data_IF_358025534243
#
_entry.id   IF_358025534243
#
_cell.length_a   1.000
_cell.length_b   1.000
_cell.length_c   1.000
_cell.angle_alpha   90.00
_cell.angle_beta   90.00
_cell.angle_gamma   90.00
#
_symmetry.space_group_name_H-M   'P 1'
#
loop_
_entity.id
_entity.type
_entity.pdbx_description
1 polymer ?
#
# COMPACT_ATOMS: atom_id res chain seq x y z
N UNK A 1 -9.52 20.92 -14.56
CA UNK A 1 -9.62 22.57 -14.44
C UNK A 1 -8.58 23.21 -15.04
N UNK A 2 -7.59 23.32 -14.31
CA UNK A 2 -5.90 24.21 -14.69
C UNK A 2 -5.88 23.57 -16.35
N UNK A 3 -5.60 21.84 -16.76
CA UNK A 3 -5.71 21.95 -18.01
C UNK A 3 -6.60 22.16 -19.31
N UNK A 4 -7.43 22.48 -18.70
CA UNK A 4 -8.87 22.89 -19.78
C UNK A 4 -9.02 24.16 -19.74
N UNK A 5 -8.62 24.92 -18.80
CA UNK A 5 -8.76 26.44 -19.08
C UNK A 5 -7.42 26.73 -19.74
N UNK A 6 -6.28 25.71 -19.66
CA UNK A 6 -5.26 26.40 -21.19
C UNK A 6 -5.08 25.54 -21.88
N UNK A 7 -6.14 24.89 -22.45
CA UNK A 7 -6.27 24.01 -24.12
C UNK A 7 -5.53 24.82 -25.02
N UNK A 8 -5.43 26.09 -25.32
CA UNK A 8 -4.80 26.79 -26.64
C UNK A 8 -3.18 26.46 -26.26
N UNK A 9 -3.05 26.41 -25.51
CA UNK A 9 -1.28 25.73 -25.26
C UNK A 9 -1.11 24.93 -25.05
N UNK A 10 -2.11 23.65 -25.22
CA UNK A 10 -2.06 21.89 -25.41
C UNK A 10 -2.17 21.72 -26.88
N UNK A 11 -3.17 22.56 -27.40
CA UNK A 11 -3.39 22.25 -28.66
C UNK A 11 -2.54 22.06 -29.75
N UNK A 12 -1.48 22.48 -29.44
CA UNK A 12 0.12 21.88 -30.87
C UNK A 12 0.83 21.11 -29.89
N UNK A 13 0.79 20.44 -28.95
CA UNK A 13 1.03 19.31 -28.62
C UNK A 13 0.87 17.78 -28.98
N UNK A 14 1.88 17.28 -29.50
CA UNK A 14 1.83 16.07 -30.18
C UNK A 14 2.17 14.94 -29.18
N UNK A 15 3.16 15.49 -28.46
CA UNK A 15 3.10 14.03 -27.24
C UNK A 15 3.88 15.01 -26.01
N UNK A 16 3.64 14.76 -24.59
CA UNK A 16 4.45 14.88 -23.36
C UNK A 16 5.00 14.01 -22.95
N UNK A 17 6.42 14.44 -23.03
CA UNK A 17 7.35 13.46 -21.58
C UNK A 17 7.80 14.01 -20.71
N UNK A 18 7.17 13.11 -19.51
CA UNK A 18 7.08 13.24 -18.18
C UNK A 18 8.30 11.99 -17.62
N UNK A 19 9.11 13.01 -16.94
CA UNK A 19 10.34 12.26 -16.37
C UNK A 19 10.60 11.60 -14.94
N UNK A 20 9.65 11.64 -14.36
CA UNK A 20 9.31 11.45 -12.94
C UNK A 20 8.83 9.88 -12.51
N UNK A 21 9.48 8.70 -13.24
CA UNK A 21 9.26 7.71 -13.55
C UNK A 21 10.42 6.86 -12.91
N UNK A 22 10.36 5.11 -12.67
CA UNK A 22 11.26 4.53 -12.30
C UNK A 22 11.66 3.60 -13.19
N UNK A 23 12.89 3.22 -13.20
CA UNK A 23 13.31 2.16 -14.24
C UNK A 23 13.27 0.42 -13.31
N UNK A 24 13.32 -0.25 -13.98
CA UNK A 24 12.97 -1.31 -13.26
C UNK A 24 14.06 -1.83 -12.80
N UNK A 25 15.60 -1.48 -13.33
CA UNK A 25 16.78 -1.95 -12.67
C UNK A 25 18.22 -0.60 -12.72
N UNK A 26 18.87 -0.43 -12.18
CA UNK A 26 19.76 0.42 -12.64
C UNK A 26 20.73 0.45 -13.88
N UNK A 27 20.49 1.48 -15.02
CA UNK A 27 21.03 1.29 -16.12
C UNK A 27 19.89 0.35 -17.07
N UNK A 28 18.84 0.07 -16.24
CA UNK A 28 18.00 -1.12 -17.84
C UNK A 28 16.55 -0.04 -17.76
N UNK A 29 16.64 0.56 -18.98
CA UNK A 29 15.26 1.98 -19.07
C UNK A 29 14.59 0.88 -19.64
N UNK A 30 13.16 1.64 -18.85
CA UNK A 30 11.56 1.14 -18.49
C UNK A 30 10.92 2.40 -19.42
N UNK A 31 9.82 1.64 -20.05
CA UNK A 31 8.94 3.04 -20.73
C UNK A 31 7.39 2.53 -19.79
N UNK A 32 7.15 3.51 -18.90
CA UNK A 32 5.54 3.63 -18.12
C UNK A 32 4.37 3.82 -18.99
N UNK A 33 3.87 2.70 -18.76
CA UNK A 33 2.61 2.68 -19.46
C UNK A 33 1.41 2.56 -18.35
N UNK A 34 1.32 2.20 -17.35
CA UNK A 34 0.57 2.52 -16.39
C UNK A 34 0.95 2.81 -15.11
N UNK A 35 0.42 3.45 -14.12
CA UNK A 35 0.04 4.52 -13.25
C UNK A 35 -0.58 3.69 -12.21
N UNK A 36 -0.56 3.56 -10.83
CA UNK A 36 -1.60 3.57 -9.93
C UNK A 36 -2.59 4.81 -9.64
N UNK A 37 -3.62 4.68 -9.14
CA UNK A 37 -4.30 5.90 -8.99
C UNK A 37 -4.26 5.48 -6.88
N UNK A 38 -5.22 6.18 -6.49
CA UNK A 38 -5.09 6.32 -4.66
C UNK A 38 -6.37 6.62 -4.57
N UNK A 39 -6.71 6.48 -3.08
CA UNK A 39 -8.29 7.07 -2.49
C UNK A 39 -7.96 7.19 -1.07
N UNK A 40 -8.00 7.86 -0.59
CA UNK A 40 -8.15 7.89 0.74
C UNK A 40 -8.89 8.45 2.05
N UNK A 41 -9.01 7.90 2.89
CA UNK A 41 -10.03 8.68 3.92
C UNK A 41 -9.16 8.37 5.43
N UNK A 42 -9.40 9.85 5.80
CA UNK A 42 -9.36 9.42 7.51
C UNK A 42 -10.68 8.94 8.29
N UNK A 43 -10.52 8.20 8.98
CA UNK A 43 -11.64 7.00 9.65
C UNK A 43 -11.58 7.55 10.73
N UNK A 44 -12.65 7.41 11.74
CA UNK A 44 -12.66 8.00 13.11
C UNK A 44 -13.90 6.72 13.40
N UNK A 45 -13.58 6.12 14.66
CA UNK A 45 -14.61 5.49 15.50
C UNK A 45 -14.70 5.63 16.72
N UNK A 46 -16.26 6.12 16.71
CA UNK A 46 -16.63 6.59 18.74
C UNK A 46 -17.62 5.44 18.71
N UNK A 47 -17.67 5.12 20.13
CA UNK A 47 -18.78 3.88 20.61
C UNK A 47 -19.36 4.73 21.29
N UNK A 48 -20.80 3.88 20.79
CA UNK A 48 -22.14 4.63 21.59
C UNK A 48 -22.54 3.88 23.48
N UNK A 49 -22.96 4.31 24.14
CA UNK A 49 -22.75 4.03 26.11
C UNK A 49 -23.85 2.68 25.62
N UNK A 50 -23.97 1.90 24.24
CA UNK A 50 -24.02 0.45 24.71
C UNK A 50 -23.43 -0.49 23.91
N UNK A 51 -22.48 0.29 23.29
CA UNK A 51 -21.11 -0.45 22.65
C UNK A 51 -20.90 -1.76 23.39
N UNK A 52 -20.48 -2.99 23.13
CA UNK A 52 -20.07 -4.16 23.59
C UNK A 52 -17.98 -4.05 23.87
N UNK A 53 -17.56 -3.65 22.96
CA UNK A 53 -16.00 -2.79 22.73
C UNK A 53 -15.96 -1.87 23.04
N UNK A 54 -14.21 -1.39 23.09
CA UNK A 54 -13.89 -0.02 22.74
C UNK A 54 -13.87 0.13 21.54
N UNK A 55 -14.23 1.41 21.21
CA UNK A 55 -13.76 2.17 19.69
C UNK A 55 -12.09 1.54 19.07
N UNK A 56 -11.25 1.41 19.38
CA UNK A 56 -10.39 0.87 19.14
C UNK A 56 -10.46 -0.43 18.52
N UNK A 57 -10.98 -1.31 19.07
CA UNK A 57 -11.12 -2.61 18.57
C UNK A 57 -12.16 -3.19 17.82
N UNK A 58 -13.56 -2.14 17.89
CA UNK A 58 -13.95 -2.08 16.86
C UNK A 58 -13.76 -1.27 15.87
N UNK A 59 -12.75 -0.22 15.40
CA UNK A 59 -12.12 -0.39 14.18
C UNK A 59 -10.65 -1.43 13.81
N UNK A 60 -10.01 -1.99 14.58
CA UNK A 60 -9.14 -3.19 14.00
C UNK A 60 -10.46 -3.70 13.73
N UNK A 61 -11.11 -4.63 14.01
CA UNK A 61 -12.50 -5.19 13.68
C UNK A 61 -13.10 -4.90 12.19
N UNK A 62 -12.89 -3.30 12.04
CA UNK A 62 -13.12 -2.74 10.84
C UNK A 62 -12.47 -3.11 9.77
N UNK A 63 -11.18 -2.89 10.09
CA UNK A 63 -9.98 -2.66 8.86
C UNK A 63 -9.50 -4.46 8.67
N UNK A 64 -9.99 -5.59 9.67
CA UNK A 64 -9.46 -6.65 9.41
C UNK A 64 -10.93 -6.70 7.83
N UNK A 65 -11.87 -6.16 8.06
CA UNK A 65 -12.75 -6.49 6.61
C UNK A 65 -11.97 -6.24 5.77
N UNK A 66 -11.05 -5.29 5.29
CA UNK A 66 -11.08 -4.74 3.99
C UNK A 66 -10.15 -5.46 3.53
N UNK A 67 -9.75 -6.87 4.38
CA UNK A 67 -8.87 -7.79 3.35
C UNK A 67 -9.25 -9.26 3.36
N UNK A 68 -9.45 -10.10 2.12
CA UNK A 68 -9.47 -11.86 2.32
C UNK A 68 -8.61 -11.84 2.99
N UNK A 69 -8.19 -13.41 3.03
CA UNK A 69 -7.95 -14.38 3.85
C UNK A 69 -6.20 -14.53 2.91
N UNK A 70 -6.42 -14.14 1.40
CA UNK A 70 -4.88 -13.94 1.28
C UNK A 70 -4.34 -12.54 0.99
N UNK A 71 -4.74 -11.38 1.86
CA UNK A 71 -4.67 -10.13 1.84
C UNK A 71 -5.57 -9.56 0.47
N UNK A 72 -5.34 -9.99 -0.63
CA UNK A 72 -6.47 -9.42 -1.52
C UNK A 72 -7.65 -8.71 -1.33
N UNK A 73 -7.58 -6.95 -1.84
CA UNK A 73 -8.76 -6.32 -1.13
C UNK A 73 -10.00 -7.08 -1.27
N UNK A 74 -11.00 -6.97 0.18
CA UNK A 74 -11.99 -7.29 0.07
C UNK A 74 -13.37 -6.57 -0.23
N UNK A 75 -13.14 -5.60 -0.76
CA UNK A 75 -14.32 -4.12 -1.87
C UNK A 75 -14.36 -4.76 -3.02
N UNK A 76 -15.76 -5.42 -3.14
CA UNK A 76 -15.16 -5.94 -4.39
C UNK A 76 -15.50 -5.11 -5.73
N UNK A 77 -16.53 -4.32 -5.34
CA UNK A 77 -17.02 -3.04 -6.74
C UNK A 77 -15.59 -1.99 -5.99
N UNK A 78 -14.43 -2.70 -6.03
CA UNK A 78 -12.97 -1.70 -6.53
C UNK A 78 -12.36 -2.78 -7.22
N UNK A 79 -12.55 -4.14 -6.75
CA UNK A 79 -11.74 -5.24 -6.87
C UNK A 79 -11.68 -6.05 -8.34
N UNK A 80 -13.19 -5.76 -8.91
CA UNK A 80 -13.50 -6.19 -10.02
C UNK A 80 -13.42 -4.79 -10.78
N UNK A 81 -12.78 -4.10 -10.66
CA UNK A 81 -13.26 -2.63 -11.21
C UNK A 81 -11.87 -3.15 -11.83
N UNK A 82 -10.77 -4.04 -11.69
CA UNK A 82 -9.50 -3.47 -12.06
C UNK A 82 -9.30 -4.27 -13.69
N UNK A 83 -9.03 -3.67 -14.56
CA UNK A 83 -8.28 -4.34 -15.36
C UNK A 83 -7.46 -5.49 -15.67
N UNK A 84 -7.98 -6.63 -15.94
CA UNK A 84 -6.92 -8.13 -16.44
C UNK A 84 -5.41 -7.96 -16.91
N UNK A 85 -4.85 -8.03 -16.55
CA UNK A 85 -3.56 -8.32 -17.27
C UNK A 85 -4.11 -9.60 -18.53
N UNK A 86 -3.13 -9.10 -19.94
CA UNK A 86 -3.11 -9.43 -20.97
C UNK A 86 -2.09 -11.24 -21.04
N UNK A 87 -2.19 -11.62 -21.97
CA UNK A 87 -1.15 -12.93 -22.27
C UNK A 87 0.17 -12.45 -22.51
N UNK A 88 -0.11 -10.96 -23.76
CA UNK A 88 1.10 -10.09 -24.11
C UNK A 88 1.74 -9.32 -22.95
N UNK A 89 1.14 -8.83 -21.96
CA UNK A 89 1.55 -7.88 -21.05
C UNK A 89 2.56 -9.59 -19.67
N UNK A 90 1.94 -10.15 -19.81
CA UNK A 90 2.48 -11.16 -18.68
C UNK A 90 3.68 -11.81 -19.69
N UNK A 91 3.62 -11.88 -20.43
CA UNK A 91 5.30 -11.88 -21.34
C UNK A 91 6.21 -11.31 -21.18
N UNK A 92 5.56 -9.80 -21.19
CA UNK A 92 6.60 -8.27 -21.24
C UNK A 92 6.97 -8.75 -19.72
N UNK A 93 6.18 -8.79 -18.75
CA UNK A 93 6.42 -9.14 -17.38
C UNK A 93 7.94 -9.88 -17.11
N UNK A 94 7.64 -11.43 -17.97
CA UNK A 94 8.81 -11.96 -17.80
C UNK A 94 10.28 -11.37 -18.32
N UNK A 95 10.05 -10.48 -18.99
CA UNK A 95 11.49 -10.00 -19.42
C UNK A 95 12.02 -8.91 -18.68
N UNK A 96 11.17 -8.01 -17.81
CA UNK A 96 11.46 -7.04 -17.04
C UNK A 96 12.77 -7.27 -16.29
N UNK A 97 14.09 -7.23 -16.36
CA UNK A 97 15.41 -6.80 -15.84
C UNK A 97 15.35 -7.10 -14.46
N UNK A 98 14.83 -7.85 -13.51
CA UNK A 98 14.28 -7.63 -11.98
C UNK A 98 14.54 -8.99 -11.14
N UNK A 99 14.55 -8.74 -10.43
CA UNK A 99 14.48 -10.31 -9.47
C UNK A 99 13.57 -10.46 -8.40
N UNK A 100 13.46 -11.65 -7.94
CA UNK A 100 12.18 -11.51 -6.39
C UNK A 100 13.29 -10.79 -5.45
N UNK A 101 14.56 -11.38 -5.37
CA UNK A 101 15.02 -10.97 -4.45
C UNK A 101 15.47 -8.98 -4.20
N UNK A 102 15.73 -8.67 -5.47
CA UNK A 102 15.83 -6.89 -5.96
C UNK A 102 14.72 -6.57 -5.18
N UNK A 103 13.29 -6.77 -5.48
CA UNK A 103 12.01 -6.40 -5.14
C UNK A 103 12.05 -6.58 -3.61
N UNK A 104 12.30 -7.67 -3.20
CA UNK A 104 11.69 -7.73 -1.77
C UNK A 104 13.50 -7.20 -0.99
N UNK A 105 14.49 -6.68 -1.39
CA UNK A 105 15.08 -6.07 -0.95
C UNK A 105 14.95 -4.29 -1.60
N UNK A 106 14.07 -3.56 -2.38
CA UNK A 106 13.55 -1.95 -2.92
C UNK A 106 12.62 -2.20 -1.41
N UNK A 107 11.68 -3.56 -1.64
CA UNK A 107 10.75 -2.85 -0.05
C UNK A 107 10.92 -3.35 1.26
N UNK A 108 12.47 -3.68 1.63
CA UNK A 108 13.75 -3.79 2.47
C UNK A 108 12.61 -4.81 3.54
N UNK A 109 11.62 -5.88 2.66
CA UNK A 109 11.28 -7.14 3.67
C UNK A 109 12.29 -7.81 4.23
N UNK A 110 11.31 -8.25 5.57
CA UNK A 110 12.49 -9.05 6.26
C UNK A 110 12.73 -10.45 5.76
N UNK A 111 13.69 -11.20 5.65
CA UNK A 111 13.76 -12.69 4.99
C UNK A 111 13.12 -13.74 4.88
N UNK A 112 11.86 -13.93 5.95
CA UNK A 112 10.93 -14.76 6.75
C UNK A 112 9.89 -14.57 6.16
N UNK A 113 9.31 -13.18 5.71
CA UNK A 113 8.43 -12.43 4.93
C UNK A 113 7.78 -13.17 4.19
N UNK A 114 6.53 -13.95 3.82
CA UNK A 114 6.06 -14.48 2.85
C UNK A 114 4.86 -13.53 1.90
N UNK A 115 5.21 -13.79 0.48
CA UNK A 115 4.53 -12.71 -0.52
C UNK A 115 2.82 -13.15 -0.31
N UNK A 116 1.73 -11.83 -0.79
CA UNK A 116 0.56 -12.53 -0.68
C UNK A 116 0.01 -13.31 -2.28
N UNK A 117 1.49 -13.44 -2.74
CA UNK A 117 1.06 -13.79 -4.20
C UNK A 117 2.41 -14.88 -4.84
N UNK A 118 1.90 -15.68 -5.24
CA UNK A 118 3.34 -16.58 -5.55
C UNK A 118 4.82 -16.03 -5.97
N UNK A 119 5.76 -17.08 -5.40
CA UNK A 119 7.01 -16.47 -5.61
C UNK A 119 7.75 -16.20 -7.25
N UNK A 120 6.89 -15.74 -8.33
CA UNK A 120 7.24 -15.27 -9.27
C UNK A 120 7.34 -13.81 -9.82
N UNK A 121 7.74 -13.13 -10.77
CA UNK A 121 8.46 -11.68 -11.30
C UNK A 121 6.82 -11.96 -11.77
N UNK A 122 6.52 -12.23 -12.68
CA UNK A 122 4.81 -11.93 -13.14
C UNK A 122 3.65 -11.77 -12.36
N UNK A 123 3.89 -12.54 -11.67
CA UNK A 123 2.57 -12.64 -10.09
C UNK A 123 2.73 -11.25 -9.14
N UNK A 124 4.71 -11.07 -9.22
CA UNK A 124 4.51 -9.75 -7.79
C UNK A 124 4.43 -8.52 -9.03
N UNK A 125 4.50 -8.44 -10.16
CA UNK A 125 4.45 -7.39 -10.94
C UNK A 125 2.58 -6.92 -11.61
N UNK A 126 1.96 -8.30 -11.54
CA UNK A 126 0.67 -8.21 -11.83
C UNK A 126 0.33 -7.47 -10.94
N UNK A 127 -0.05 -8.08 -9.29
CA UNK A 127 -0.04 -7.26 -7.85
C UNK A 127 0.21 -5.70 -8.06
N UNK A 128 1.50 -5.76 -8.34
CA UNK A 128 2.24 -4.13 -8.23
C UNK A 128 1.12 -3.57 -9.23
N UNK A 129 0.88 -3.84 -10.74
CA UNK A 129 0.39 -3.09 -11.44
C UNK A 129 -0.80 -3.41 -11.77
N UNK A 130 -1.52 -4.02 -11.55
CA UNK A 130 -3.04 -4.22 -12.27
C UNK A 130 -4.18 -4.97 -11.02
N UNK A 131 -3.38 -4.88 -9.73
CA UNK A 131 -4.04 -5.68 -8.43
C UNK A 131 -4.16 -3.96 -7.67
N UNK A 132 -5.94 -3.57 -7.19
CA UNK A 132 -5.92 -2.48 -6.47
C UNK A 132 -5.53 -3.12 -4.98
N UNK A 133 -4.97 -2.67 -4.08
CA UNK A 133 -4.64 -2.84 -2.70
C UNK A 133 -4.84 -1.94 -2.04
N UNK A 134 -5.15 -2.39 -0.36
CA UNK A 134 -5.54 -1.61 0.70
C UNK A 134 -4.41 -1.65 1.29
N UNK A 135 -4.28 0.08 2.24
CA UNK A 135 -3.24 0.19 2.93
C UNK A 135 -4.20 0.55 4.46
N UNK A 136 -3.72 0.40 5.78
CA UNK A 136 -4.84 1.12 6.75
C UNK A 136 -3.29 1.41 7.85
N UNK A 137 -3.23 3.02 8.02
CA UNK A 137 -2.42 3.35 9.66
C UNK A 137 -3.07 4.26 10.20
N UNK A 138 -2.51 3.64 11.74
CA UNK A 138 -2.97 4.69 12.76
C UNK A 138 -3.34 6.86 12.29
N UNK A 139 -4.10 7.02 12.70
CA UNK A 139 -4.67 8.83 11.87
C UNK A 139 -3.61 9.93 12.31
N UNK A 140 -2.85 9.44 13.52
CA UNK A 140 -2.24 10.51 14.63
C UNK A 140 -0.92 10.83 14.53
N UNK A 141 -0.45 10.63 13.02
CA UNK A 141 0.57 10.97 12.47
C UNK A 141 0.71 12.04 11.54
N UNK A 142 1.56 13.31 11.92
CA UNK A 142 1.22 14.62 11.73
C UNK A 142 1.83 14.91 10.45
N UNK A 143 2.99 14.05 9.79
CA UNK A 143 3.25 14.67 8.74
C UNK A 143 4.18 13.40 7.81
N UNK A 144 3.77 12.83 6.41
CA UNK A 144 4.81 12.09 5.82
C UNK A 144 3.30 10.72 5.18
N UNK A 145 4.03 10.85 3.89
CA UNK A 145 3.20 9.19 3.41
C UNK A 145 3.39 7.90 3.67
N UNK A 146 4.17 7.47 4.53
CA UNK A 146 5.33 7.02 5.03
C UNK A 146 4.26 5.93 5.62
N UNK A 147 4.17 4.70 5.32
CA UNK A 147 3.64 3.71 6.21
C UNK A 147 4.87 2.94 6.77
N UNK A 148 4.96 2.25 7.69
CA UNK A 148 6.25 1.79 8.18
C UNK A 148 6.01 0.34 7.82
N UNK A 149 6.76 -0.64 7.45
CA UNK A 149 6.86 -2.06 7.43
C UNK A 149 6.61 -2.76 8.98
N UNK A 150 6.12 -2.22 9.95
CA UNK A 150 5.62 -2.08 11.28
C UNK A 150 4.37 -1.40 12.24
N UNK A 151 3.56 -2.48 13.10
CA UNK A 151 2.46 -2.08 12.88
C UNK A 151 2.50 -2.50 14.49
N UNK A 152 1.88 -2.01 15.83
CA UNK A 152 1.63 -2.07 17.05
C UNK A 152 0.43 -1.83 17.99
N UNK A 153 -0.12 -2.76 18.25
CA UNK A 153 -0.98 -2.62 19.68
C UNK A 153 -0.86 -3.07 20.78
N UNK A 154 -1.32 -1.96 21.60
CA UNK A 154 -1.83 -2.89 23.32
C UNK A 154 -2.82 -3.45 23.49
N UNK A 155 -2.56 -4.78 23.89
CA UNK A 155 -4.02 -5.34 24.27
C UNK A 155 -3.83 -5.40 25.61
N UNK A 156 -5.07 -5.14 26.77
CA UNK A 156 -5.14 -4.70 27.83
C UNK A 156 -6.41 -6.02 28.16
N UNK A 157 -5.92 -6.56 29.17
CA UNK A 157 -6.74 -7.80 29.59
C UNK A 157 -6.65 -7.24 31.15
N UNK A 158 -8.16 -7.69 31.87
CA UNK A 158 -8.37 -7.59 33.44
C UNK A 158 -6.97 -8.26 33.61
N UNK A 159 -6.98 -7.81 35.17
CA UNK A 159 -5.96 -8.56 35.86
C UNK A 159 -5.52 -10.48 35.75
N UNK A 160 -4.85 -10.33 35.61
CA UNK A 160 -4.96 -12.23 35.32
C UNK A 160 -3.60 -12.93 36.30
N UNK A 161 -3.63 -13.54 37.06
CA UNK A 161 -3.31 -14.35 38.00
C UNK A 161 -1.73 -15.09 37.31
N UNK A 162 -1.68 -15.15 36.04
CA UNK A 162 -0.25 -15.85 35.77
C UNK A 162 0.04 -15.37 34.24
N UNK A 163 0.46 -13.61 33.87
CA UNK A 163 0.60 -13.09 33.10
C UNK A 163 1.46 -13.63 32.40
N UNK A 164 3.04 -14.62 32.57
CA UNK A 164 3.82 -15.14 32.15
C UNK A 164 3.32 -16.11 30.99
N UNK A 165 2.33 -17.20 31.31
CA UNK A 165 1.89 -18.29 31.05
C UNK A 165 0.95 -17.19 29.92
N UNK A 166 0.15 -15.99 30.15
CA UNK A 166 -0.66 -15.72 29.23
C UNK A 166 0.09 -14.92 27.99
N UNK A 167 1.39 -14.51 28.18
CA UNK A 167 2.14 -13.92 27.15
C UNK A 167 2.71 -15.06 26.11
N UNK A 168 2.68 -16.01 26.82
CA UNK A 168 3.10 -17.59 25.97
C UNK A 168 2.43 -17.91 24.63
N UNK A 169 0.77 -18.11 25.62
CA UNK A 169 -0.17 -18.58 24.88
C UNK A 169 -0.66 -17.51 23.62
N UNK A 170 -0.61 -16.03 24.24
CA UNK A 170 -0.86 -14.73 23.04
C UNK A 170 0.32 -14.86 22.29
N UNK A 171 1.33 -15.45 22.06
CA UNK A 171 2.65 -15.53 21.11
C UNK A 171 2.44 -16.76 20.41
N UNK A 172 1.86 -17.92 20.76
CA UNK A 172 1.16 -19.13 20.37
C UNK A 172 0.35 -19.13 19.36
N UNK A 173 -0.75 -18.31 20.05
CA UNK A 173 -2.22 -17.96 19.05
C UNK A 173 -1.45 -17.01 18.34
N UNK A 174 -1.01 -15.62 18.23
CA UNK A 174 -0.46 -15.27 17.37
C UNK A 174 0.34 -15.50 15.83
N UNK A 175 1.17 -16.54 16.46
CA UNK A 175 1.87 -17.30 15.58
C UNK A 175 1.55 -18.33 14.80
N UNK A 176 0.30 -18.83 15.08
CA UNK A 176 -0.72 -19.84 14.29
C UNK A 176 -1.53 -18.75 13.16
N UNK A 177 -1.83 -17.83 13.50
CA UNK A 177 -2.76 -17.39 12.69
C UNK A 177 -1.70 -15.92 12.00
N UNK A 178 -0.74 -16.33 11.99
CA UNK A 178 0.47 -15.74 11.00
C UNK A 178 0.30 -16.62 9.48
N UNK A 179 -0.14 -16.42 8.55
CA UNK A 179 0.24 -16.98 7.39
C UNK A 179 0.90 -16.39 6.47
N UNK A 180 1.76 -14.84 6.81
CA UNK A 180 2.85 -14.63 5.95
C UNK A 180 3.92 -14.41 6.84
N UNK A 181 3.84 -15.13 7.72
CA UNK A 181 5.21 -15.35 9.06
C UNK A 181 5.80 -13.79 9.14
N UNK A 182 4.80 -13.05 8.86
CA UNK A 182 5.93 -11.61 10.22
C UNK A 182 6.27 -11.61 11.29
N UNK A 183 7.56 -10.69 11.48
CA UNK A 183 7.62 -11.17 12.71
C UNK A 183 6.89 -11.32 13.96
N UNK A 184 6.83 -11.69 14.56
CA UNK A 184 5.89 -11.09 15.67
C UNK A 184 6.62 -10.75 17.11
N UNK A 185 6.49 -9.91 17.76
CA UNK A 185 6.90 -9.62 19.05
C UNK A 185 5.65 -9.72 20.30
N UNK A 186 5.82 -10.01 21.43
CA UNK A 186 4.62 -9.71 22.31
C UNK A 186 5.36 -9.41 23.21
N UNK A 187 5.34 -8.39 24.08
CA UNK A 187 6.23 -7.90 25.50
C UNK A 187 5.07 -7.61 26.55
N UNK A 188 5.73 -7.78 28.12
CA UNK A 188 4.57 -7.65 28.89
C UNK A 188 4.76 -6.15 28.96
N UNK A 189 3.64 -5.19 29.39
CA UNK A 189 3.75 -4.16 29.94
C UNK A 189 3.45 -3.65 31.28
N UNK A 190 4.14 -3.33 32.46
CA UNK A 190 4.45 -3.64 33.54
C UNK A 190 4.24 -2.52 34.45
N UNK A 191 3.11 -1.02 34.01
CA UNK A 191 3.08 -0.12 34.91
C UNK A 191 1.80 0.38 35.27
N UNK A 192 0.82 -0.81 35.07
CA UNK A 192 -0.33 -0.93 35.84
C UNK A 192 -0.82 -2.04 36.29
N UNK A 193 -1.21 -1.75 37.70
CA UNK A 193 -1.83 -2.83 38.41
C UNK A 193 -3.30 -3.42 38.54
N UNK A 194 -3.92 -2.11 37.52
CA UNK A 194 -5.29 -2.42 37.14
C UNK A 194 -5.35 -3.43 35.99
N UNK A 195 -4.52 -3.87 34.98
CA UNK A 195 -4.53 -4.25 33.90
C UNK A 195 -3.77 -5.36 33.69
N UNK A 196 -3.15 -6.78 33.27
CA UNK A 196 -2.33 -7.59 32.52
C UNK A 196 -1.96 -6.72 31.30
N UNK A 197 -1.19 -6.14 30.49
CA UNK A 197 -1.38 -5.17 29.16
C UNK A 197 -0.19 -6.03 29.08
N UNK A 198 -0.15 -6.03 27.31
CA UNK A 198 0.89 -6.86 26.13
C UNK A 198 0.96 -5.69 24.90
N UNK A 199 2.29 -5.36 24.83
CA UNK A 199 2.34 -4.59 23.53
C UNK A 199 2.82 -6.25 21.95
N UNK A 200 1.91 -6.06 21.27
CA UNK A 200 2.14 -6.76 20.46
C UNK A 200 2.52 -6.43 19.21
N UNK A 201 3.83 -6.43 18.33
CA UNK A 201 4.30 -5.93 17.40
C UNK A 201 4.52 -6.86 16.04
N UNK A 202 3.88 -6.40 15.11
CA UNK A 202 4.47 -7.54 14.15
C UNK A 202 4.90 -6.26 13.08
N UNK A 203 6.13 -7.22 11.95
CA UNK A 203 7.01 -6.60 11.43
C UNK A 203 6.94 -7.09 10.12
N UNK A 204 6.68 -6.45 8.99
CA UNK A 204 6.85 -7.02 7.60
C UNK A 204 8.33 -7.06 6.98
N UNK A 205 8.25 -5.62 7.22
CA UNK A 205 9.54 -4.84 6.42
C UNK A 205 10.66 -3.87 7.34
N UNK A 206 11.94 -3.46 6.66
CA UNK A 206 12.11 -2.60 7.77
C UNK A 206 11.77 -1.25 7.28
N UNK A 207 11.14 -0.72 6.37
CA UNK A 207 10.51 0.60 5.53
C UNK A 207 9.44 -0.17 4.70
N UNK A 208 8.66 1.31 4.61
CA UNK A 208 7.18 1.11 3.64
C UNK A 208 7.46 0.61 2.16
N UNK A 209 6.84 -1.06 2.50
CA UNK A 209 7.03 -2.41 1.24
C UNK A 209 6.10 -1.09 0.35
N UNK A 210 5.28 -0.89 0.34
CA UNK A 210 3.62 0.08 0.14
C UNK A 210 3.58 1.03 -0.39
N UNK A 211 4.93 2.59 -0.12
CA UNK A 211 4.83 3.18 -0.61
C UNK A 211 5.14 3.77 -2.28
N UNK A 212 4.72 4.58 -2.91
CA UNK A 212 5.63 4.93 -4.00
C UNK A 212 5.55 3.39 -5.25
N UNK A 213 6.76 3.27 -5.88
CA UNK A 213 7.04 2.82 -7.15
C UNK A 213 6.67 1.45 -6.15
N UNK A 214 6.90 0.36 -5.61
CA UNK A 214 7.16 -0.60 -4.79
C UNK A 214 5.33 -1.43 -4.99
N UNK A 215 4.75 -0.44 -4.40
CA UNK A 215 3.55 -1.05 -4.84
C UNK A 215 2.72 -2.41 -3.92
N UNK A 216 3.75 -3.22 -3.58
CA UNK A 216 3.83 -4.57 -3.63
C UNK A 216 2.88 -5.34 -3.33
N UNK A 217 2.60 -7.01 -3.31
CA UNK A 217 2.39 -7.94 -3.16
C UNK A 217 2.29 -8.16 -1.58
N UNK A 218 2.92 -7.46 -1.00
CA UNK A 218 3.58 -7.43 0.55
C UNK A 218 2.21 -7.75 1.68
N UNK A 219 2.19 -8.37 2.74
CA UNK A 219 1.18 -8.16 4.05
C UNK A 219 1.11 -6.76 4.20
N UNK A 220 0.35 -6.35 4.28
CA UNK A 220 0.42 -4.71 5.22
C UNK A 220 0.34 -5.40 6.29
N UNK A 221 1.27 -4.64 7.60
CA UNK A 221 1.72 -5.25 8.93
C UNK A 221 0.45 -4.84 9.97
N UNK A 222 -0.37 -3.40 9.45
CA UNK A 222 -1.24 -2.89 10.07
C UNK A 222 -2.77 -3.93 10.16
N UNK A 223 -3.00 -4.39 8.73
CA UNK A 223 -4.18 -5.11 8.70
C UNK A 223 -3.96 -6.71 8.78
N UNK A 224 -2.94 -7.45 8.56
CA UNK A 224 -2.41 -8.42 9.56
C UNK A 224 -2.66 -8.14 11.25
N UNK A 225 -2.13 -7.32 12.20
CA UNK A 225 -2.33 -7.04 12.82
C UNK A 225 -3.65 -6.81 13.38
N UNK A 226 -4.53 -6.08 12.99
CA UNK A 226 -5.99 -5.80 12.87
C UNK A 226 -6.45 -7.73 12.31
N UNK A 227 -6.31 -8.10 11.94
CA UNK A 227 -7.15 -9.65 11.39
C UNK A 227 -6.41 -10.64 12.71
N UNK A 228 -5.38 -10.21 13.39
CA UNK A 228 -4.87 -10.85 14.10
C UNK A 228 -5.82 -10.68 15.63
N UNK A 229 -6.23 -9.64 16.01
CA UNK A 229 -6.74 -8.69 17.03
C UNK A 229 -8.38 -8.90 16.65
N UNK A 230 -9.12 -9.05 15.48
CA UNK A 230 -10.31 -9.51 15.15
C UNK A 230 -10.52 -11.16 15.47
N UNK A 231 -9.61 -12.10 15.48
CA UNK A 231 -9.44 -13.28 15.52
C UNK A 231 -9.38 -13.53 17.37
N UNK A 232 -8.56 -12.89 17.76
CA UNK A 232 -8.61 -12.91 19.19
C UNK A 232 -9.81 -12.56 20.41
N UNK A 233 -11.04 -10.94 19.79
CA UNK A 233 -11.56 -10.81 20.22
C UNK A 233 -12.68 -10.64 19.53
N UNK A 234 -13.78 -11.49 20.25
CA UNK A 234 -14.79 -11.88 19.48
C UNK A 234 -15.96 -10.57 19.55
N UNK A 235 -16.69 -10.86 18.48
CA UNK A 235 -17.98 -9.60 18.58
C UNK A 235 -18.89 -9.53 19.74
N UNK A 236 -18.40 -10.42 20.77
CA UNK A 236 -19.19 -10.17 22.47
C UNK A 236 -18.09 -9.05 23.33
N UNK A 237 -16.90 -9.51 23.03
CA UNK A 237 -15.61 -8.98 23.68
C UNK A 237 -15.25 -10.94 24.79
N UNK A 238 -15.72 -11.73 23.71
CA UNK A 238 -14.97 -13.02 24.79
C UNK A 238 -14.07 -13.28 24.14
N UNK A 239 -13.36 -14.48 24.66
CA UNK A 239 -11.66 -14.62 23.80
C UNK A 239 -11.86 -16.01 23.62
N UNK A 240 -10.92 -16.61 22.92
CA UNK A 240 -10.84 -18.28 22.57
C UNK A 240 -10.26 -18.86 23.92
N UNK A 241 -11.42 -19.91 24.03
CA UNK A 241 -11.00 -20.68 25.45
C UNK A 241 -9.77 -21.06 25.59
N UNK A 242 -8.78 -21.19 24.48
CA UNK A 242 -7.10 -21.58 25.09
C UNK A 242 -6.53 -20.28 25.64
N UNK A 243 -7.03 -19.51 24.82
CA UNK A 243 -6.64 -17.92 26.47
C UNK A 243 -7.37 -17.45 27.24
N UNK A 244 -8.86 -17.67 27.29
CA UNK A 244 -9.77 -17.45 28.43
C UNK A 244 -9.59 -18.49 29.45
N UNK A 245 -9.12 -19.58 29.77
CA UNK A 245 -8.90 -20.63 30.78
C UNK A 245 -7.68 -20.25 31.02
N UNK A 246 -6.33 -19.54 30.59
CA UNK A 246 -5.07 -18.72 31.74
C UNK A 246 -5.46 -17.19 32.27
N UNK A 247 -6.11 -16.50 31.49
CA UNK A 247 -6.93 -15.33 31.87
C UNK A 247 -7.96 -15.66 33.00
N UNK A 248 -8.25 -16.46 33.59
CA UNK A 248 -8.57 -17.13 34.92
C UNK A 248 -10.49 -16.54 35.16
N UNK A 249 -11.45 -17.64 34.92
CA UNK A 249 -12.57 -17.67 34.84
C UNK A 249 -13.43 -16.90 36.22
N UNK A 250 -13.72 -15.61 36.23
CA UNK A 250 -14.28 -14.86 37.41
C UNK A 250 -14.43 -13.22 37.07
N UNK A 251 -14.61 -13.38 36.10
CA UNK A 251 -15.43 -12.16 35.47
C UNK A 251 -16.62 -12.29 35.13
N UNK A 252 -17.51 -11.70 34.83
CA UNK A 252 -19.01 -11.83 34.07
C UNK A 252 -18.75 -10.84 32.79
N UNK A 253 -18.02 -10.05 33.08
CA UNK A 253 -17.61 -9.21 31.94
C UNK A 253 -16.25 -9.01 31.43
N UNK A 254 -15.49 -9.62 30.93
CA UNK A 254 -14.02 -9.61 30.36
C UNK A 254 -13.89 -8.24 29.91
N UNK A 255 -13.07 -6.94 30.20
CA UNK A 255 -12.95 -5.95 29.77
C UNK A 255 -11.69 -6.40 28.91
N UNK A 256 -11.54 -6.21 27.91
CA UNK A 256 -10.81 -6.51 26.61
C UNK A 256 -10.25 -5.00 26.18
N UNK A 257 -9.33 -4.48 26.24
CA UNK A 257 -9.24 -3.26 25.28
C UNK A 257 -7.55 -3.16 24.32
N UNK A 258 -8.00 -2.56 23.27
CA UNK A 258 -6.70 -2.42 22.97
C UNK A 258 -6.43 -0.56 22.32
N UNK A 259 -5.05 -0.07 21.94
CA UNK A 259 -4.63 1.05 21.87
C UNK A 259 -3.58 0.49 20.79
N UNK A 260 -3.79 1.98 19.99
CA UNK A 260 -2.71 1.42 18.64
C UNK A 260 -1.42 1.97 19.17
N UNK A 261 -0.57 2.01 18.79
CA UNK A 261 0.83 1.76 19.19
C UNK A 261 1.78 2.45 17.58
N UNK A 262 2.22 3.36 18.29
CA UNK A 262 3.36 3.81 17.42
C UNK A 262 4.86 3.08 17.55
N UNK A 263 5.61 2.58 16.39
CA UNK A 263 6.17 1.16 16.43
C UNK A 263 7.33 2.08 15.66
N UNK A 264 8.29 2.31 16.55
CA UNK A 264 9.63 2.85 15.57
C UNK A 264 10.85 1.81 15.35
N UNK A 265 11.64 1.82 14.36
CA UNK A 265 12.68 0.75 13.68
C UNK A 265 13.27 0.13 14.85
N UNK A 266 13.57 0.30 16.14
CA UNK A 266 14.63 -0.08 16.75
C UNK A 266 13.50 -0.95 17.71
N UNK A 267 12.03 -0.84 17.36
CA UNK A 267 10.70 -1.67 17.86
C UNK A 267 10.78 -1.45 19.45
N UNK A 268 10.81 0.05 19.37
CA UNK A 268 10.54 0.87 20.65
C UNK A 268 8.83 1.49 20.40
N UNK A 269 7.94 1.71 21.33
CA UNK A 269 6.89 1.54 21.59
C UNK A 269 6.15 2.65 21.88
N UNK A 270 5.11 3.40 21.48
CA UNK A 270 4.84 4.63 22.08
C UNK A 270 3.44 4.80 21.81
N UNK A 271 2.44 5.68 22.92
CA UNK A 271 0.98 6.07 22.76
C UNK A 271 1.42 6.66 21.39
N UNK A 272 0.18 7.30 20.87
CA UNK A 272 -0.04 8.30 20.23
C UNK A 272 -0.71 9.56 20.67
N UNK A 273 -0.46 10.71 20.63
CA UNK A 273 -0.94 11.89 21.75
C UNK A 273 -2.78 11.96 21.21
N UNK A 274 -2.92 11.78 20.49
CA UNK A 274 -4.21 11.43 20.07
C UNK A 274 -4.96 9.97 20.27
N UNK A 275 -5.74 10.05 21.62
CA UNK A 275 -6.22 8.54 21.92
C UNK A 275 -7.74 8.13 21.12
N UNK A 276 -8.05 8.59 20.20
CA UNK A 276 -9.31 8.48 19.37
C UNK A 276 -8.92 7.44 18.44
N UNK A 277 -9.93 6.43 18.19
CA UNK A 277 -9.90 5.35 17.24
C UNK A 277 -9.74 5.76 16.04
N UNK A 278 -8.63 6.17 15.10
CA UNK A 278 -8.32 7.06 14.21
C UNK A 278 -7.78 5.97 13.20
N UNK A 279 -8.01 6.13 11.82
CA UNK A 279 -7.19 5.46 11.17
C UNK A 279 -7.35 6.25 9.78
N UNK A 280 -6.00 6.02 8.81
CA UNK A 280 -6.13 6.74 7.96
C UNK A 280 -6.22 5.42 6.81
N UNK A 281 -7.03 5.01 5.55
CA UNK A 281 -7.23 3.64 4.92
C UNK A 281 -7.12 4.47 3.53
N UNK A 282 -6.00 3.89 2.88
CA UNK A 282 -5.69 4.26 1.28
C UNK A 282 -6.23 2.98 0.59
N UNK A 283 -6.74 3.14 -0.40
CA UNK A 283 -6.58 2.30 -1.75
C UNK A 283 -5.54 2.63 -2.79
N UNK A 284 -4.90 2.14 -3.10
CA UNK A 284 -3.97 1.99 -4.03
C UNK A 284 -4.78 1.63 -5.23
N UNK A 285 -5.31 2.35 -6.55
CA UNK A 285 -6.17 2.19 -7.17
C UNK A 285 -5.01 1.52 -8.67
N UNK A 286 -6.02 0.04 -9.68
CA UNK A 286 -5.04 -0.50 -10.75
C UNK A 286 -6.09 0.14 -11.69
N UNK A 287 -5.39 0.16 -12.26
CA UNK A 287 -6.16 0.72 -13.85
C UNK A 287 -7.56 -0.26 -13.88
N UNK A 288 -8.53 0.75 -14.54
CA UNK A 288 -10.06 0.22 -14.68
C UNK A 288 -10.49 1.37 -13.37
N UNK A 289 -10.03 0.83 -13.01
CA UNK A 289 -10.81 1.82 -11.44
C UNK A 289 -10.81 3.95 -11.38
N UNK A 290 -11.56 4.36 -10.90
CA UNK A 290 -11.93 5.89 -10.88
C UNK A 290 -11.94 6.49 -9.33
N UNK A 291 -11.02 7.10 -9.48
CA UNK A 291 -10.73 7.97 -7.81
C UNK A 291 -11.89 8.11 -6.71
N UNK A 292 -12.99 8.60 -7.53
CA UNK A 292 -14.58 9.28 -6.78
C UNK A 292 -15.36 8.12 -6.61
N UNK A 293 -15.37 6.96 -7.42
CA UNK A 293 -16.37 5.90 -7.46
C UNK A 293 -15.87 5.02 -6.26
N UNK A 294 -14.43 5.07 -6.72
CA UNK A 294 -13.39 3.83 -5.58
C UNK A 294 -13.51 4.66 -3.91
N UNK A 295 -13.63 5.69 -4.00
CA UNK A 295 -13.52 6.50 -2.72
C UNK A 295 -15.22 6.32 -2.15
N UNK A 296 -16.49 6.30 -2.84
CA UNK A 296 -17.80 6.51 -2.51
C UNK A 296 -18.04 4.41 -2.20
N UNK A 297 -17.46 3.87 -3.10
CA UNK A 297 -17.61 2.21 -2.72
C UNK A 297 -16.60 1.99 -1.02
N UNK A 298 -15.54 2.83 -0.87
CA UNK A 298 -14.67 2.49 0.34
C UNK A 298 -15.91 2.98 1.37
N UNK A 299 -16.36 4.26 1.12
CA UNK A 299 -17.25 5.17 2.25
C UNK A 299 -18.73 4.31 2.82
N UNK A 300 -19.18 3.57 1.47
CA UNK A 300 -20.22 2.83 1.87
C UNK A 300 -19.50 1.24 2.43
N UNK A 301 -18.61 0.08 1.93
CA UNK A 301 -18.04 -0.11 2.81
C UNK A 301 -18.04 -0.76 4.09
N UNK A 302 -17.29 0.55 4.42
CA UNK A 302 -16.93 1.00 6.05
C UNK A 302 -18.16 1.64 6.48
N UNK A 303 -19.00 1.67 6.10
CA UNK A 303 -20.48 2.09 7.11
C UNK A 303 -21.14 0.58 7.18
N UNK A 304 -20.92 -0.11 6.25
CA UNK A 304 -22.33 -1.50 5.88
C UNK A 304 -21.44 -2.34 7.02
N UNK A 305 -20.06 -2.39 7.03
CA UNK A 305 -19.46 -3.37 8.23
C UNK A 305 -18.86 -2.76 9.24
N UNK A 306 -19.51 -1.70 9.69
CA UNK A 306 -19.30 -1.09 11.13
C UNK A 306 -20.47 -1.57 12.16
N UNK A 307 -20.62 -1.73 13.20
CA UNK A 307 -21.93 -2.40 13.92
C UNK A 307 -22.46 -1.24 14.25
N UNK A 308 -23.66 -1.50 14.09
CA UNK A 308 -25.08 -0.10 14.39
C UNK A 308 -24.59 0.60 16.00
N UNK A 309 -24.23 0.02 16.60
CA UNK A 309 -23.81 0.88 17.98
C UNK A 309 -22.70 1.90 18.08
N UNK A 310 -21.59 1.61 17.40
CA UNK A 310 -20.83 2.86 16.98
C UNK A 310 -20.97 3.78 15.62
N UNK A 311 -20.64 4.48 15.99
CA UNK A 311 -20.49 5.75 15.04
C UNK A 311 -19.05 5.82 13.85
N UNK A 312 -18.89 6.20 12.60
CA UNK A 312 -17.71 6.67 11.68
C UNK A 312 -18.23 7.91 11.43
N UNK A 313 -16.82 8.43 11.21
CA UNK A 313 -16.65 9.98 11.01
C UNK A 313 -15.72 9.60 9.75
N UNK A 314 -16.30 10.12 7.92
CA UNK A 314 -14.92 9.69 7.58
C UNK A 314 -14.59 10.77 6.65
N UNK A 315 -13.24 11.42 6.58
CA UNK A 315 -12.81 12.88 5.94
C UNK A 315 -12.56 12.32 4.56
N UNK A 316 -12.69 12.57 3.60
CA UNK A 316 -11.86 12.65 2.52
C UNK A 316 -10.75 13.58 2.10
N UNK A 317 -9.40 12.60 1.85
CA UNK A 317 -8.03 13.27 1.42
C UNK A 317 -7.82 13.44 0.14
N UNK A 318 -6.49 14.00 -0.69
CA UNK A 318 -6.70 13.95 -2.27
C UNK A 318 -6.53 12.70 -2.82
N UNK A 319 -7.42 12.40 -4.15
CA UNK A 319 -7.39 11.35 -4.19
C UNK A 319 -7.06 11.13 -6.31
N UNK A 320 -6.51 10.45 -6.85
CA UNK A 320 -5.95 10.51 -8.15
C UNK A 320 -6.39 9.21 -8.47
N UNK A 321 -7.16 9.39 -10.03
CA UNK A 321 -7.67 8.52 -10.77
C UNK A 321 -6.10 7.46 -11.55
N UNK A 322 -6.08 6.01 -11.42
CA UNK A 322 -5.00 5.29 -12.28
C UNK A 322 -5.01 5.63 -13.99
N UNK A 323 -4.18 5.47 -14.33
CA UNK A 323 -3.68 5.75 -15.54
C UNK A 323 -3.30 4.54 -16.57
N UNK A 324 -3.32 4.31 -17.94
CA UNK A 324 -2.59 3.27 -18.52
C UNK A 324 -3.22 3.77 -19.98
N UNK A 325 -2.07 3.37 -21.04
CA UNK A 325 -2.10 3.28 -22.18
C UNK A 325 -1.66 2.40 -23.04
N UNK A 326 -2.84 2.49 -24.32
CA UNK A 326 -2.32 1.38 -25.40
C UNK A 326 -1.15 1.70 -26.02
N UNK A 327 0.11 0.85 -26.41
CA UNK A 327 1.72 1.20 -27.26
C UNK A 327 1.53 1.04 -28.48
N UNK A 328 0.00 1.50 -29.34
CA UNK A 328 -0.05 1.43 -30.49
C UNK A 328 0.02 2.38 -31.50
N UNK A 329 0.38 3.55 -30.49
CA UNK A 329 1.20 4.90 -31.17
C UNK A 329 2.47 4.87 -31.54
N UNK A 330 2.94 5.32 -32.95
CA UNK A 330 4.33 5.05 -33.64
C UNK A 330 5.46 5.80 -32.66
N UNK A 331 5.11 6.84 -31.56
CA UNK A 331 6.06 7.28 -31.08
C UNK A 331 6.57 6.62 -30.11
N UNK A 332 5.55 5.70 -29.79
CA UNK A 332 5.96 4.65 -28.59
C UNK A 332 7.03 3.79 -28.57
N UNK A 333 7.44 3.20 -30.67
CA UNK A 333 8.39 2.58 -30.60
C UNK A 333 9.67 3.21 -31.24
N UNK A 334 9.62 4.77 -31.56
CA UNK A 334 10.51 5.51 -31.29
C UNK A 334 10.86 6.18 -29.94
N UNK A 335 9.63 6.07 -29.20
CA UNK A 335 10.47 6.21 -27.69
C UNK A 335 11.40 5.00 -27.43
N UNK A 336 10.66 3.82 -27.45
CA UNK A 336 11.92 2.81 -26.85
C UNK A 336 13.21 2.56 -27.56
N UNK A 337 13.15 2.68 -28.89
CA UNK A 337 14.00 3.16 -29.59
C UNK A 337 15.53 3.68 -28.76
N UNK A 338 14.83 4.96 -28.68
CA UNK A 338 15.93 6.41 -28.47
C UNK A 338 15.97 5.85 -26.72
N UNK A 339 14.82 5.22 -25.81
CA UNK A 339 15.62 4.39 -24.79
C UNK A 339 16.83 3.66 -24.92
N UNK A 340 17.36 2.69 -25.87
CA UNK A 340 17.78 1.97 -26.24
C UNK A 340 18.95 2.77 -26.77
N UNK A 341 18.62 3.63 -27.16
CA UNK A 341 20.51 4.28 -27.42
C UNK A 341 20.73 5.00 -26.83
N UNK A 342 20.18 5.85 -25.81
CA UNK A 342 20.95 5.95 -24.48
C UNK A 342 21.56 5.29 -23.47
N UNK A 343 21.09 4.22 -23.39
CA UNK A 343 21.40 3.43 -22.20
C UNK A 343 22.34 2.29 -23.19
N UNK A 344 22.40 1.52 -24.41
CA UNK A 344 23.17 0.76 -24.49
C UNK A 344 22.63 -0.48 -24.58
N UNK A 345 20.72 -0.57 -23.68
CA UNK A 345 20.18 -1.62 -23.31
C UNK A 345 18.78 -1.38 -24.06
N UNK A 346 18.54 -2.63 -24.74
CA UNK A 346 16.60 -2.51 -24.71
C UNK A 346 16.08 -2.61 -23.85
N UNK A 347 15.05 -1.22 -24.13
CA UNK A 347 14.25 -1.02 -23.58
C UNK A 347 12.62 -1.86 -23.24
N UNK A 348 12.29 -2.22 -22.04
CA UNK A 348 11.75 -2.37 -21.85
C UNK A 348 10.10 -1.88 -21.50
N UNK A 349 8.74 -2.59 -21.80
CA UNK A 349 7.30 -1.43 -21.05
C UNK A 349 7.18 -2.20 -19.38
N UNK A 350 7.01 -1.27 -19.09
CA UNK A 350 6.68 -0.83 -17.40
C UNK A 350 5.29 -0.62 -16.91
N UNK A 351 5.40 -0.88 -15.75
CA UNK A 351 4.03 0.40 -15.13
C UNK A 351 4.98 0.92 -13.60
N UNK A 352 4.29 1.55 -13.40
CA UNK A 352 4.53 2.54 -11.73
C UNK A 352 3.90 2.06 -10.48
N UNK A 353 4.29 1.67 -9.66
CA UNK A 353 3.20 1.31 -8.14
C UNK A 353 2.91 3.00 -7.99
N UNK A 354 3.47 3.78 -7.93
CA UNK A 354 3.42 5.17 -7.78
C UNK A 354 1.65 5.86 -8.53
N UNK A 355 1.81 7.22 -8.20
CA UNK A 355 0.43 8.41 -9.27
C UNK A 355 1.29 9.22 -9.50
N UNK A 356 1.02 9.37 -10.55
CA UNK A 356 1.12 10.91 -11.27
C UNK A 356 -0.28 11.37 -11.77
N UNK A 357 -1.06 12.09 -11.20
CA UNK A 357 -2.13 12.44 -11.36
C UNK A 357 -2.35 13.57 -12.29
N UNK A 358 -1.35 14.08 -12.85
CA UNK A 358 -1.28 14.85 -13.98
C UNK A 358 -1.66 14.19 -15.19
N UNK A 359 -1.00 12.78 -15.20
CA UNK A 359 -0.75 12.06 -16.28
C UNK A 359 -2.40 11.34 -16.94
N UNK A 360 -3.07 11.00 -15.56
CA UNK A 360 -4.64 10.31 -15.96
C UNK A 360 -5.53 11.91 -16.45
N UNK A 361 -5.56 12.90 -15.72
CA UNK A 361 -6.27 14.13 -15.75
C UNK A 361 -5.94 14.58 -17.30
N UNK A 362 -4.56 15.07 -18.01
CA UNK A 362 -3.77 15.46 -19.28
C UNK A 362 -4.70 14.60 -20.77
N UNK A 363 -4.42 13.18 -20.02
CA UNK A 363 -5.16 12.28 -21.21
C UNK A 363 -6.50 12.71 -21.20
N UNK A 364 -7.34 12.66 -20.00
CA UNK A 364 -8.15 12.99 -19.69
C UNK A 364 -9.16 13.94 -20.77
N UNK A 365 -8.10 15.35 -20.91
CA UNK A 365 -8.55 16.72 -21.13
C UNK A 365 -8.27 17.03 -22.31
N UNK A 366 -7.00 16.12 -22.79
CA UNK A 366 -6.28 16.13 -24.28
C UNK A 366 -6.49 14.79 -24.76
N UNK A 367 -7.73 14.49 -25.29
CA UNK A 367 -7.42 13.12 -26.20
C UNK A 367 -6.74 12.92 -27.64
N UNK A 368 -5.91 12.38 -27.19
CA UNK A 368 -5.08 11.91 -28.54
C UNK A 368 -3.68 12.40 -28.25
N UNK A 369 -3.29 13.58 -27.23
CA UNK A 369 -2.17 13.36 -26.65
C UNK A 369 -1.68 12.01 -26.02
N UNK A 370 0.14 11.97 -26.28
CA UNK A 370 0.74 10.51 -25.79
C UNK A 370 1.23 11.27 -24.84
N UNK A 371 1.14 10.88 -23.68
CA UNK A 371 2.15 10.63 -22.61
C UNK A 371 3.32 9.55 -22.43
N UNK A 372 4.66 9.82 -22.63
CA UNK A 372 5.91 9.30 -22.45
C UNK A 372 6.39 9.10 -21.08
N UNK A 373 5.81 8.30 -20.23
CA UNK A 373 6.41 8.31 -19.13
C UNK A 373 7.80 7.55 -19.03
N UNK A 374 8.70 7.95 -18.88
CA UNK A 374 10.08 7.71 -18.84
C UNK A 374 10.96 8.23 -17.51
N UNK A 375 12.31 8.30 -16.74
CA UNK A 375 12.85 8.68 -16.07
C UNK A 375 14.63 7.96 -16.06
N UNK A 376 15.10 9.02 -14.90
CA UNK A 376 16.44 8.60 -14.81
C UNK A 376 16.36 7.85 -13.11
N UNK A 377 15.25 7.37 -12.57
CA UNK A 377 15.27 6.81 -11.15
C UNK A 377 15.52 5.39 -11.20
N UNK A 378 16.10 4.99 -10.42
CA UNK A 378 16.40 3.50 -10.23
C UNK A 378 15.58 3.02 -8.69
N UNK A 379 15.87 1.64 -8.50
CA UNK A 379 15.27 1.20 -7.32
C UNK A 379 16.51 1.63 -6.73
N UNK A 380 17.33 2.29 -6.24
CA UNK A 380 18.47 2.68 -5.31
C UNK A 380 18.40 4.44 -4.93
N UNK A 381 16.90 4.42 -6.00
CA UNK A 381 17.03 6.53 -5.50
C UNK A 381 16.42 6.27 -4.63
N UNK A 382 15.68 5.81 -4.02
CA UNK A 382 14.73 6.15 -2.50
C UNK A 382 13.67 7.07 -2.50
N UNK A 383 13.14 7.32 -3.86
CA UNK A 383 12.33 8.47 -3.54
C UNK A 383 11.70 8.66 -2.82
N UNK A 384 11.67 10.05 -1.89
CA UNK A 384 10.95 10.02 -0.56
C UNK A 384 11.64 9.63 0.51
N UNK A 385 12.25 8.96 0.20
CA UNK A 385 13.25 8.37 1.59
C UNK A 385 14.50 8.64 1.73
N UNK A 386 15.19 8.75 3.35
CA UNK A 386 16.12 9.36 3.66
C UNK A 386 17.25 8.49 2.67
N UNK A 387 18.28 9.27 2.19
CA UNK A 387 19.39 9.36 1.38
C UNK A 387 18.76 8.89 -0.08
N UNK A 388 18.12 9.69 -0.68
CA UNK A 388 17.23 9.84 -1.77
C UNK A 388 18.43 10.12 -2.82
N UNK A 389 19.11 9.38 -3.54
CA UNK A 389 19.97 9.50 -4.81
C UNK A 389 20.00 9.44 -6.10
N UNK A 390 20.51 9.44 -7.48
CA UNK A 390 20.10 9.68 -8.40
C UNK A 390 21.46 8.91 -9.00
N UNK A 391 21.40 7.53 -9.80
CA UNK A 391 22.53 7.00 -10.55
C UNK A 391 22.77 7.68 -11.77
N UNK A 392 24.57 8.10 -11.48
CA UNK A 392 24.60 8.57 -12.75
C UNK A 392 24.76 8.12 -14.30
N UNK A 393 24.21 6.16 -14.45
CA UNK A 393 24.39 5.67 -15.14
C UNK A 393 23.06 5.76 -15.82
N UNK A 394 21.79 5.96 -14.70
CA UNK A 394 20.67 6.76 -15.15
C UNK A 394 20.07 7.60 -15.70
N UNK A 395 20.54 8.85 -15.38
CA UNK A 395 21.03 10.11 -15.29
C UNK A 395 21.46 10.98 -16.88
N UNK A 396 22.85 10.27 -17.35
CA UNK A 396 23.18 10.09 -18.51
C UNK A 396 22.28 9.44 -19.48
N UNK A 397 22.04 8.07 -18.66
CA UNK A 397 20.83 7.42 -19.77
C UNK A 397 20.02 8.54 -20.16
N UNK A 398 19.10 8.57 -19.60
CA UNK A 398 18.00 9.29 -19.58
C UNK A 398 17.75 10.67 -20.50
N UNK A 399 18.98 11.38 -20.21
CA UNK A 399 19.49 12.55 -20.88
C UNK A 399 19.67 12.14 -22.33
N UNK A 400 20.62 11.31 -22.38
CA UNK A 400 20.96 10.65 -23.76
C UNK A 400 19.23 10.40 -24.70
N UNK A 401 18.55 9.40 -24.10
CA UNK A 401 17.67 8.67 -24.38
C UNK A 401 16.56 10.07 -25.12
N UNK A 402 16.45 11.29 -24.20
CA UNK A 402 15.73 12.18 -24.76
C UNK A 402 16.16 13.17 -25.60
N UNK A 403 17.32 13.41 -25.73
CA UNK A 403 18.10 13.77 -27.36
C UNK A 403 18.07 13.13 -28.44
N UNK A 404 18.01 11.63 -28.04
CA UNK A 404 17.20 10.98 -29.39
C UNK A 404 15.97 10.52 -29.71
N UNK A 405 14.83 11.00 -29.29
CA UNK A 405 13.84 10.95 -29.06
C UNK A 405 13.44 12.45 -29.91
N UNK A 406 14.35 13.59 -29.23
CA UNK A 406 13.95 15.01 -29.83
C UNK A 406 14.24 15.25 -31.32
N UNK A 407 15.97 14.41 -31.44
CA UNK A 407 16.24 14.25 -33.04
C UNK A 407 15.45 13.40 -33.60
N UNK A 408 14.49 12.56 -33.22
CA UNK A 408 13.77 11.69 -33.80
C UNK A 408 12.01 11.81 -34.32
N UNK A 409 11.97 12.93 -33.72
CA UNK A 409 10.30 13.56 -33.19
C UNK A 409 9.66 12.95 -34.65
N UNK A 410 10.52 13.49 -35.69
CA UNK A 410 9.36 14.02 -37.09
C UNK A 410 9.60 12.65 -38.21
N UNK A 411 9.74 11.45 -37.39
CA UNK A 411 9.69 10.15 -38.19
C UNK A 411 8.19 9.90 -37.58
N UNK A 412 7.77 10.64 -36.51
CA UNK A 412 6.22 10.46 -36.21
C UNK A 412 5.46 11.60 -36.74
N UNK A 413 5.51 12.87 -35.78
CA UNK A 413 5.11 14.11 -36.30
C UNK A 413 5.88 15.15 -37.38
N UNK A 414 5.74 14.68 -38.50
CA UNK A 414 5.89 15.48 -39.60
C UNK A 414 5.08 16.93 -39.28
N UNK A 415 5.86 18.07 -39.46
CA UNK A 415 5.17 19.34 -39.59
C UNK A 415 5.68 20.27 -40.69
#
# INVERSE_FOLDING_TARGET
>A
EQILQNQEFFNDVNCVVITDVINPATGYPGLTTSLRGITQLEVTVDASPIATLDPQTALYKLLATLIKEDHSLAIDLIADADILITEEERIGFSHVPTSINLLRNSAGLLPETILTVPTEITSILEAQLRKSSVNARPGHRIAGSIIFGRAGARIRFNPCSNPEALQLKLLEFFKKNNPFNLKITVRRFAEDSKFTSFDLILASSTKDPHSGVNGGPFPVAELQLARMIDRLIKSDGSLPPEIQKVCGATFDKSIIETCSLFVDEDETVQLFEDSSAKAIVEIRLAPGNQEKKAENALKKYLKENLPKDYKIKMKSDRGASPWITPITHPIFSVALEALEMGYGRKACIYGCGGSIPFVAKLTDAIPGTQPLCLGPYDPDSRMHEPGESLSLVDLLGCTRSILHLMARINKVFQR
#
